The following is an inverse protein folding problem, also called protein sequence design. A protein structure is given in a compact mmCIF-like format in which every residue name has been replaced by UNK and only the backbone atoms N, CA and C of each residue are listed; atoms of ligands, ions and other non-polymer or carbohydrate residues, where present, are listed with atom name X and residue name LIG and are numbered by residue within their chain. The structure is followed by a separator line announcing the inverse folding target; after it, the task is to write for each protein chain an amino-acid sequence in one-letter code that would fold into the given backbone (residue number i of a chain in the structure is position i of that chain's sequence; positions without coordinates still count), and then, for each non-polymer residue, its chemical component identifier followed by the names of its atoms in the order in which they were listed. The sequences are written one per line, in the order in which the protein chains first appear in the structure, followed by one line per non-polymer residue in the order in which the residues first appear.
data_IF_315759584653
#
_entry.id   IF_315759584653
#
_cell.length_a   1.000
_cell.length_b   1.000
_cell.length_c   1.000
_cell.angle_alpha   90.00
_cell.angle_beta   90.00
_cell.angle_gamma   90.00
#
_symmetry.space_group_name_H-M   'P 1'
#
loop_
_entity.id
_entity.type
_entity.pdbx_description
1 polymer ?
#
# COMPACT_ATOMS: atom_id res chain seq x y z
N UNK A 1 2.32 -2.17 16.05
CA UNK A 1 2.04 -2.97 14.79
C UNK A 1 3.08 -3.31 13.88
N UNK A 2 2.78 -3.27 12.83
CA UNK A 2 4.27 -3.85 11.66
C UNK A 2 4.84 -2.47 11.22
N UNK A 3 4.71 -1.11 11.29
CA UNK A 3 5.33 -0.12 11.18
C UNK A 3 6.41 -0.04 12.22
N UNK A 4 6.18 -0.72 13.51
CA UNK A 4 7.25 -0.74 14.65
C UNK A 4 8.18 -1.35 14.38
N UNK A 5 7.88 -2.87 14.09
CA UNK A 5 8.89 -4.08 13.61
C UNK A 5 9.53 -4.20 12.14
N UNK A 6 8.86 -2.66 11.46
CA UNK A 6 10.01 -2.24 9.67
C UNK A 6 10.72 -0.73 10.12
N UNK A 7 10.66 -0.63 11.28
CA UNK A 7 11.81 0.51 11.56
C UNK A 7 12.96 0.39 11.22
N UNK A 8 13.86 0.65 10.52
CA UNK A 8 15.00 0.78 9.88
C UNK A 8 14.89 -0.52 9.47
N UNK A 9 14.07 -0.91 8.42
CA UNK A 9 14.24 -2.68 7.45
C UNK A 9 15.04 -2.26 6.52
N UNK A 10 16.28 -2.19 6.21
CA UNK A 10 17.09 -2.18 4.73
C UNK A 10 16.67 -3.25 4.50
N UNK A 11 16.13 -3.42 2.84
CA UNK A 11 16.07 -4.59 1.54
C UNK A 11 17.22 -5.05 1.14
N UNK A 12 17.62 -6.27 1.73
CA UNK A 12 18.45 -7.13 1.31
C UNK A 12 18.39 -7.62 -0.04
N UNK A 13 17.30 -8.06 -0.22
CA UNK A 13 16.71 -9.22 -0.89
C UNK A 13 15.48 -9.86 -1.29
N UNK A 14 14.43 -9.66 -2.48
CA UNK A 14 13.85 -9.57 -2.67
C UNK A 14 13.39 -10.92 -3.74
N UNK A 15 12.30 -11.49 -3.57
CA UNK A 15 11.88 -12.89 -4.16
C UNK A 15 10.52 -12.54 -4.27
N UNK A 16 10.38 -12.75 -6.09
CA UNK A 16 8.76 -12.84 -6.50
C UNK A 16 8.37 -14.02 -6.94
N UNK A 17 7.35 -14.64 -5.97
CA UNK A 17 7.13 -15.64 -5.86
C UNK A 17 5.72 -15.99 -6.87
N UNK A 18 5.19 -14.66 -7.02
CA UNK A 18 4.28 -14.69 -7.99
C UNK A 18 4.37 -13.44 -9.18
N UNK A 19 4.43 -13.46 -10.77
CA UNK A 19 4.97 -12.15 -11.45
C UNK A 19 3.38 -11.32 -11.74
N UNK A 20 2.47 -11.90 -11.48
CA UNK A 20 1.21 -10.79 -11.36
C UNK A 20 1.08 -9.93 -10.03
N UNK A 21 1.99 -10.04 -8.99
CA UNK A 21 1.94 -9.02 -8.26
C UNK A 21 2.31 -8.02 -8.52
N UNK A 22 3.43 -8.05 -8.79
CA UNK A 22 4.08 -6.88 -9.51
C UNK A 22 3.04 -6.29 -10.79
N UNK A 23 2.78 -5.25 -10.33
CA UNK A 23 1.85 -4.28 -11.06
C UNK A 23 2.81 -3.37 -11.95
N UNK A 24 4.07 -2.61 -11.79
CA UNK A 24 4.85 -1.67 -11.84
C UNK A 24 6.22 -1.51 -11.08
N UNK A 25 7.56 -1.48 -11.76
CA UNK A 25 7.44 -1.62 -13.27
C UNK A 25 6.97 -2.94 -13.84
N UNK A 26 6.69 -3.47 -15.32
CA UNK A 26 6.20 -4.45 -15.70
C UNK A 26 7.28 -5.46 -15.39
N UNK A 27 8.66 -4.94 -15.56
CA UNK A 27 9.66 -6.11 -15.39
C UNK A 27 10.07 -6.66 -13.99
N UNK A 28 10.11 -7.58 -13.41
CA UNK A 28 10.05 -8.04 -12.28
C UNK A 28 11.67 -7.55 -12.08
N UNK A 29 12.33 -8.00 -12.46
CA UNK A 29 13.77 -7.82 -12.33
C UNK A 29 14.44 -6.21 -12.06
N UNK A 30 13.54 -5.42 -12.62
CA UNK A 30 13.52 -3.77 -12.45
C UNK A 30 12.75 -3.66 -11.14
N UNK A 31 11.65 -3.90 -10.79
CA UNK A 31 11.45 -4.19 -9.51
C UNK A 31 11.93 -4.35 -8.05
N UNK A 32 12.78 -6.04 -8.86
CA UNK A 32 13.22 -6.54 -7.38
C UNK A 32 14.90 -5.50 -7.13
N UNK A 33 15.60 -5.11 -8.25
CA UNK A 33 16.54 -3.99 -8.64
C UNK A 33 16.39 -2.86 -7.81
N UNK A 34 15.35 -2.19 -7.97
CA UNK A 34 15.09 -1.12 -7.60
C UNK A 34 14.79 -0.88 -6.30
N UNK A 35 14.14 -1.84 -5.63
CA UNK A 35 13.75 -1.97 -3.73
C UNK A 35 15.19 -2.31 -3.26
N UNK A 36 15.53 -3.15 -3.93
CA UNK A 36 17.61 -3.83 -3.05
C UNK A 36 17.73 -2.51 -2.65
N UNK A 37 18.57 -2.56 -1.89
CA UNK A 37 19.45 -1.72 -1.02
C UNK A 37 18.37 -0.21 -0.41
N UNK A 38 17.24 -0.50 -0.50
CA UNK A 38 16.38 0.39 -0.19
C UNK A 38 16.20 0.46 1.49
N UNK A 39 15.94 1.55 2.27
CA UNK A 39 15.27 1.58 3.50
C UNK A 39 13.98 1.54 3.43
N UNK A 40 13.45 0.78 3.80
CA UNK A 40 11.87 1.92 4.23
C UNK A 40 12.21 2.84 5.03
N UNK A 41 11.95 4.07 4.74
CA UNK A 41 11.95 5.08 6.10
C UNK A 41 10.90 5.63 6.65
N UNK A 42 9.47 5.42 5.69
CA UNK A 42 7.90 5.50 6.35
C UNK A 42 7.14 4.84 5.68
N UNK A 43 6.04 4.75 6.43
CA UNK A 43 4.60 3.86 5.85
C UNK A 43 3.66 5.61 6.27
N UNK A 44 2.91 5.39 5.02
CA UNK A 44 1.62 6.05 4.87
C UNK A 44 0.45 5.30 4.53
N UNK A 45 -0.93 5.95 4.55
CA UNK A 45 -1.66 5.01 4.03
C UNK A 45 -2.62 6.13 3.11
N UNK A 46 -2.73 5.82 2.23
CA UNK A 46 -4.05 6.36 1.36
C UNK A 46 -5.18 5.35 0.38
N UNK A 47 -6.47 5.79 1.16
CA UNK A 47 -7.61 4.57 0.47
C UNK A 47 -7.28 3.58 1.76
N UNK A 48 -7.03 2.97 0.29
CA UNK A 48 -7.11 1.36 0.63
C UNK A 48 -5.41 0.64 0.13
N UNK A 49 -4.59 1.69 -0.30
CA UNK A 49 -3.08 2.04 -0.51
C UNK A 49 -2.73 2.15 0.74
N UNK A 50 -1.38 1.23 0.51
CA UNK A 50 -0.10 1.57 1.79
C UNK A 50 1.26 1.99 0.48
N UNK A 51 1.58 2.95 1.30
CA UNK A 51 2.80 3.74 0.75
C UNK A 51 3.63 3.91 1.33
N UNK A 52 4.74 3.22 1.60
CA UNK A 52 6.54 3.18 1.98
C UNK A 52 7.25 4.01 0.76
N UNK A 53 7.54 5.54 1.57
CA UNK A 53 8.68 6.44 1.29
C UNK A 53 9.88 4.98 1.46
N UNK A 54 10.85 5.13 0.12
CA UNK A 54 12.08 4.79 0.19
C UNK A 54 12.92 5.51 0.17
N UNK A 55 14.62 5.10 0.51
CA UNK A 55 15.65 5.71 0.82
C UNK A 55 16.55 5.01 0.60
N UNK A 56 18.15 5.41 -0.29
CA UNK A 56 19.12 5.18 -0.56
C UNK A 56 20.53 5.63 0.39
N UNK A 57 21.47 4.81 0.59
CA UNK A 57 22.42 5.32 0.22
C UNK A 57 23.42 6.28 -0.34
N UNK A 58 23.80 7.53 0.45
CA UNK A 58 24.33 8.40 -0.69
C UNK A 58 25.82 7.59 -1.44
N UNK A 59 26.27 7.35 -0.67
CA UNK A 59 27.61 6.89 -0.80
C UNK A 59 27.67 4.73 -0.91
N UNK A 60 28.29 4.45 -1.56
CA UNK A 60 28.09 2.67 -1.68
C UNK A 60 28.79 2.59 -0.18
N UNK A 61 30.06 2.81 -0.12
CA UNK A 61 30.99 2.11 0.46
C UNK A 61 31.55 2.28 2.06
N UNK A 62 29.99 2.57 3.14
CA UNK A 62 30.03 3.48 4.28
C UNK A 62 29.22 2.28 5.00
N UNK A 63 29.70 1.35 5.86
CA UNK A 63 29.15 0.85 7.29
C UNK A 63 28.31 1.76 7.94
N UNK A 64 26.97 1.24 8.43
CA UNK A 64 26.41 1.71 8.84
C UNK A 64 26.17 3.01 9.93
N UNK A 65 25.31 4.48 9.82
CA UNK A 65 24.18 5.01 11.10
C UNK A 65 23.01 5.56 9.55
N UNK A 66 22.08 5.38 9.87
CA UNK A 66 20.45 6.14 9.74
C UNK A 66 21.17 7.31 9.22
N UNK A 67 21.74 8.02 9.75
CA UNK A 67 21.91 9.27 9.28
C UNK A 67 22.25 9.39 7.42
N UNK A 68 22.66 8.78 7.08
CA UNK A 68 23.26 8.19 5.47
C UNK A 68 22.29 7.82 4.47
N UNK A 69 20.95 7.45 4.75
CA UNK A 69 19.78 7.82 3.75
C UNK A 69 19.17 8.46 4.01
N UNK A 70 19.86 9.50 2.87
CA UNK A 70 19.39 10.52 2.34
C UNK A 70 18.79 10.54 0.96
N UNK A 71 19.10 9.97 0.36
CA UNK A 71 18.62 10.28 -1.44
C UNK A 71 17.14 9.04 -1.31
N UNK A 72 16.08 9.89 -2.10
CA UNK A 72 14.89 9.42 -2.33
C UNK A 72 15.40 8.59 -3.01
N UNK A 73 14.60 7.49 -3.11
CA UNK A 73 14.49 6.29 -3.84
C UNK A 73 12.99 6.24 -4.40
N UNK A 74 11.93 6.83 -4.22
CA UNK A 74 10.59 6.49 -4.53
C UNK A 74 9.66 5.94 -3.76
N UNK A 75 8.79 5.36 -4.37
CA UNK A 75 7.83 4.58 -3.48
C UNK A 75 7.28 3.08 -3.44
N UNK A 76 7.66 2.18 -2.41
CA UNK A 76 6.38 0.82 -2.47
C UNK A 76 5.05 1.17 -2.59
N UNK A 77 4.50 0.85 -3.42
CA UNK A 77 2.70 0.79 -2.97
C UNK A 77 2.39 -0.53 -2.84
N UNK A 78 1.76 -0.40 -2.29
CA UNK A 78 0.64 -1.56 -2.17
C UNK A 78 -0.80 -1.57 -1.94
N UNK A 79 -1.20 -2.18 -2.83
CA UNK A 79 -2.85 -2.41 -2.93
C UNK A 79 -3.32 -3.94 -2.51
N UNK A 80 -3.64 -4.14 -0.90
CA UNK A 80 -3.93 -6.02 -0.27
C UNK A 80 -4.78 -6.28 -0.74
N UNK A 81 -5.97 -5.89 -1.49
CA UNK A 81 -6.91 -6.37 -1.91
C UNK A 81 -7.54 -6.96 -0.80
N UNK A 82 -8.50 -8.09 -1.02
CA UNK A 82 -9.07 -8.98 -0.02
C UNK A 82 -9.10 -9.39 0.70
N UNK A 83 -7.81 -10.52 0.75
CA UNK A 83 -7.31 -11.32 1.25
C UNK A 83 -5.49 -11.47 1.48
N UNK A 84 -4.96 -10.25 0.94
CA UNK A 84 -3.62 -9.65 1.20
C UNK A 84 -3.10 -9.25 2.74
N UNK A 85 -1.98 -10.29 3.09
CA UNK A 85 -1.53 -9.25 4.35
C UNK A 85 -0.07 -9.54 4.51
N UNK A 86 0.65 -8.93 5.29
CA UNK A 86 2.12 -8.84 5.07
C UNK A 86 2.30 -9.62 6.73
N UNK A 87 3.15 -10.53 6.91
CA UNK A 87 3.74 -10.87 8.03
C UNK A 87 4.76 -10.90 8.08
N UNK A 88 5.88 -10.56 9.05
CA UNK A 88 6.89 -10.48 9.82
C UNK A 88 7.51 -11.52 10.38
N UNK A 89 8.51 -12.11 9.74
CA UNK A 89 9.05 -13.43 10.35
C UNK A 89 10.54 -13.60 10.75
N UNK A 90 10.53 -13.43 11.90
CA UNK A 90 12.13 -13.43 12.40
C UNK A 90 13.19 -14.65 12.90
N UNK A 91 12.36 -15.33 12.71
CA UNK A 91 12.65 -17.15 12.34
C UNK A 91 12.23 -18.14 11.69
N UNK A 92 13.11 -18.38 10.60
CA UNK A 92 12.74 -19.26 9.16
C UNK A 92 11.46 -20.13 9.92
N UNK A 93 10.22 -19.79 8.66
CA UNK A 93 9.17 -20.37 8.41
C UNK A 93 9.35 -20.73 7.11
N UNK A 94 8.54 -22.06 6.44
CA UNK A 94 8.60 -22.43 5.25
C UNK A 94 7.60 -21.18 4.79
N UNK A 95 7.58 -21.02 3.20
CA UNK A 95 6.55 -20.24 2.87
C UNK A 95 5.73 -20.98 2.54
N UNK A 96 4.30 -20.34 2.74
CA UNK A 96 2.98 -21.56 1.95
C UNK A 96 2.96 -21.20 0.60
N UNK A 97 1.79 -22.13 0.34
CA UNK A 97 1.62 -21.58 -1.46
C UNK A 97 0.98 -20.31 -1.82
N UNK A 98 0.40 -19.49 -0.69
CA UNK A 98 -0.05 -18.42 -0.73
C UNK A 98 0.87 -17.28 -0.74
N UNK A 99 2.57 -17.62 -0.39
CA UNK A 99 3.42 -15.93 -0.78
C UNK A 99 3.58 -15.92 -1.83
N UNK A 100 3.39 -14.59 -2.22
CA UNK A 100 3.41 -13.99 -3.40
C UNK A 100 4.65 -12.80 -3.16
N UNK A 101 5.28 -12.34 -2.46
CA UNK A 101 6.51 -11.35 -2.23
C UNK A 101 7.12 -12.15 -1.10
N UNK A 102 8.66 -12.24 -1.13
CA UNK A 102 9.32 -11.90 0.09
C UNK A 102 10.65 -11.08 -0.03
N UNK A 103 10.32 -10.40 1.35
CA UNK A 103 11.45 -9.07 1.19
C UNK A 103 12.56 -9.59 2.92
N UNK A 104 13.34 -9.81 2.25
CA UNK A 104 14.54 -9.89 3.50
C UNK A 104 15.31 -8.54 3.88
N UNK A 105 16.02 -8.74 5.22
CA UNK A 105 16.59 -7.29 5.75
C UNK A 105 17.60 -7.42 5.60
N UNK A 106 18.89 -6.72 6.46
CA UNK A 106 20.08 -6.92 6.19
C UNK A 106 20.12 -8.48 7.31
N UNK A 107 19.39 -8.35 8.51
CA UNK A 107 19.59 -9.45 9.63
C UNK A 107 18.41 -10.31 8.92
N UNK A 108 18.16 -10.90 7.75
CA UNK A 108 17.78 -12.16 7.33
C UNK A 108 15.83 -12.40 7.80
N UNK A 109 15.73 -11.00 8.69
CA UNK A 109 14.00 -10.90 8.86
C UNK A 109 13.38 -11.00 7.49
N UNK A 110 12.30 -11.38 7.49
CA UNK A 110 11.77 -11.60 6.62
C UNK A 110 10.06 -11.14 6.39
N UNK A 111 10.21 -9.80 5.49
CA UNK A 111 8.71 -9.29 5.34
C UNK A 111 8.22 -10.03 4.16
N UNK A 112 7.24 -11.01 4.55
CA UNK A 112 6.48 -11.78 4.02
C UNK A 112 5.05 -11.04 3.25
N UNK A 113 4.28 -11.25 2.52
CA UNK A 113 3.31 -11.01 1.34
C UNK A 113 2.96 -12.17 1.18
N UNK A 114 1.51 -12.13 1.90
CA UNK A 114 0.96 -13.69 1.63
C UNK A 114 -0.45 -13.44 1.12
N UNK A 115 -1.51 -13.79 -0.04
CA UNK A 115 -2.28 -13.57 -0.55
C UNK A 115 -3.16 -14.48 -1.61
N UNK A 116 -4.33 -15.17 -0.85
CA UNK A 116 -4.50 -16.60 -1.35
C UNK A 116 -5.35 -16.26 -2.43
N UNK A 117 -6.10 -15.30 -2.83
CA UNK A 117 -6.73 -14.69 -3.93
C UNK A 117 -5.41 -14.24 -5.25
N UNK A 118 -4.91 -13.74 -4.95
CA UNK A 118 -3.75 -13.60 -5.41
C UNK A 118 -4.10 -11.90 -6.44
N UNK A 119 -5.29 -11.33 -5.74
CA UNK A 119 -5.57 -9.95 -6.61
C UNK A 119 -4.76 -8.74 -6.04
N UNK A 120 -3.95 -9.12 -4.98
CA UNK A 120 -3.50 -7.83 -4.43
C UNK A 120 -1.69 -7.40 -6.16
N UNK A 121 -1.75 -6.47 -5.61
CA UNK A 121 -0.75 -5.84 -6.46
C UNK A 121 0.46 -4.84 -5.51
N UNK A 122 1.76 -4.78 -6.16
CA UNK A 122 2.82 -3.66 -5.70
C UNK A 122 3.48 -3.09 -6.91
N UNK A 123 3.82 -1.47 -6.52
CA UNK A 123 4.15 -0.87 -7.32
C UNK A 123 5.98 0.00 -6.88
N UNK A 124 7.13 -0.78 -7.52
CA UNK A 124 7.69 0.17 -7.16
C UNK A 124 7.86 1.31 -8.26
N UNK A 125 7.95 2.47 -7.86
CA UNK A 125 7.78 4.20 -7.89
C UNK A 125 9.23 4.53 -7.67
N UNK A 126 10.22 4.89 -8.87
CA UNK A 126 11.28 5.59 -8.71
C UNK A 126 11.11 7.11 -8.49
N UNK A 127 11.94 7.58 -7.82
CA UNK A 127 12.11 9.12 -7.89
C UNK A 127 12.03 9.45 -8.76
N UNK A 128 10.96 10.89 -8.92
CA UNK A 128 10.53 11.71 -10.03
C UNK A 128 9.04 11.24 -10.14
N UNK A 129 9.06 9.95 -10.40
CA UNK A 129 7.77 9.91 -10.36
C UNK A 129 6.44 9.94 -9.55
N UNK A 130 5.10 10.63 -9.84
CA UNK A 130 4.60 10.43 -9.01
C UNK A 130 3.41 9.39 -9.01
N UNK A 131 3.06 8.62 -7.98
CA UNK A 131 2.38 7.51 -7.68
C UNK A 131 0.84 7.66 -8.02
N UNK A 132 0.03 8.86 -8.05
CA UNK A 132 -1.03 9.28 -8.66
C UNK A 132 -1.19 9.10 -10.18
N UNK A 133 -0.02 10.00 -10.41
CA UNK A 133 0.09 9.40 -12.38
C UNK A 133 0.07 7.88 -12.36
N UNK A 134 0.75 7.20 -11.82
CA UNK A 134 1.03 5.99 -12.17
C UNK A 134 -0.08 4.94 -12.33
N UNK A 135 -0.10 4.92 -10.84
CA UNK A 135 -1.74 4.03 -10.28
C UNK A 135 -2.59 5.16 -10.56
N UNK A 136 -3.62 4.78 -11.12
CA UNK A 136 -5.24 5.29 -11.97
C UNK A 136 -5.76 5.44 -10.57
N UNK A 137 -6.11 4.52 -9.81
CA UNK A 137 -7.19 3.77 -8.90
C UNK A 137 -6.58 5.11 -7.67
N UNK A 138 -5.05 5.08 -6.99
CA UNK A 138 -4.36 6.63 -6.22
C UNK A 138 -4.54 7.59 -6.75
N UNK A 139 -4.33 7.50 -8.15
CA UNK A 139 -4.81 9.53 -8.13
C UNK A 139 -5.92 9.80 -8.20
N UNK A 140 -7.22 8.58 -8.52
CA UNK A 140 -8.41 9.61 -8.66
C UNK A 140 -9.32 9.23 -6.99
N UNK A 141 -8.63 9.06 -6.30
CA UNK A 141 -9.00 9.10 -4.71
C UNK A 141 -10.04 9.91 -4.65
N UNK A 142 -11.56 9.85 -4.20
CA UNK A 142 -11.87 10.96 -2.93
C UNK A 142 -11.81 11.55 -1.39
N UNK A 143 -11.83 12.36 -1.01
CA UNK A 143 -11.22 12.27 0.33
C UNK A 143 -11.60 11.28 1.22
N UNK A 144 -10.73 11.10 2.26
CA UNK A 144 -10.22 10.73 2.95
C UNK A 144 -11.65 10.53 4.28
N UNK A 145 -12.51 9.81 4.50
CA UNK A 145 -13.45 10.01 5.79
C UNK A 145 -13.69 10.86 6.74
N UNK A 146 -11.68 11.24 7.50
CA UNK A 146 -11.76 11.79 8.54
C UNK A 146 -11.05 13.35 8.18
N UNK A 147 -10.91 13.32 6.82
CA UNK A 147 -10.67 14.52 6.52
C UNK A 147 -11.82 15.62 6.26
N UNK A 148 -11.21 17.41 6.65
CA UNK A 148 -11.81 18.06 6.74
C UNK A 148 -13.09 18.30 5.72
N UNK A 149 -12.42 17.66 4.21
CA UNK A 149 -13.26 17.85 3.12
C UNK A 149 -13.98 16.71 2.68
N UNK A 150 -14.26 15.61 3.71
CA UNK A 150 -15.42 14.81 3.62
C UNK A 150 -16.50 15.63 5.09
N UNK A 151 -17.16 16.01 4.56
CA UNK A 151 -18.10 16.76 5.30
C UNK A 151 -19.49 16.47 5.29
N UNK A 152 -20.54 16.46 5.16
CA UNK A 152 -22.17 16.58 5.40
C UNK A 152 -22.51 17.21 4.12
N UNK A 153 -21.76 18.52 3.97
CA UNK A 153 -22.37 19.56 2.63
C UNK A 153 -21.77 18.84 1.35
N UNK A 154 -20.22 18.31 1.58
CA UNK A 154 -19.70 17.52 0.72
C UNK A 154 -20.88 16.57 -0.21
N UNK A 155 -21.15 15.09 0.87
CA UNK A 155 -22.01 14.15 1.07
C UNK A 155 -22.97 14.65 0.14
N UNK A 156 -23.93 15.68 0.96
CA UNK A 156 -25.02 16.19 0.11
C UNK A 156 -25.09 16.64 -1.29
N UNK A 157 -23.91 17.28 -1.68
CA UNK A 157 -23.82 18.12 -3.03
C UNK A 157 -23.04 16.22 -3.78
N UNK A 158 -22.36 15.64 -3.74
CA UNK A 158 -22.92 14.68 -4.53
C UNK A 158 -23.73 13.77 -4.59
N UNK A 159 -24.56 13.51 -3.15
CA UNK A 159 -25.85 12.23 -3.70
C UNK A 159 -27.08 13.12 -4.10
N UNK A 160 -27.20 14.60 -4.28
CA UNK A 160 -28.43 15.34 -4.90
C UNK A 160 -27.77 15.25 -6.44
N UNK A 161 -27.13 14.63 -7.08
CA UNK A 161 -26.35 14.35 -8.60
C UNK A 161 -26.45 13.16 -9.03
N UNK A 162 -26.91 11.72 -8.56
CA UNK A 162 -26.82 10.61 -8.45
C UNK A 162 -28.15 9.77 -8.24
N UNK A 163 -28.43 8.99 -9.10
CA UNK A 163 -29.62 7.75 -9.00
C UNK A 163 -28.72 6.65 -7.97
N UNK A 164 -27.83 6.02 -7.45
CA UNK A 164 -26.89 5.09 -7.08
C UNK A 164 -28.19 4.92 -5.47
N UNK A 165 -27.95 3.82 -4.29
CA UNK A 165 -28.25 3.50 -3.62
C UNK A 165 -26.82 4.34 -2.85
N UNK A 166 -27.24 5.17 -2.00
CA UNK A 166 -26.57 5.67 -1.00
C UNK A 166 -25.41 4.18 -0.48
N UNK A 167 -25.37 3.24 -0.03
CA UNK A 167 -24.21 2.10 -0.11
C UNK A 167 -23.35 2.56 -1.07
N UNK A 168 -24.00 1.71 -2.87
CA UNK A 168 -22.92 2.14 -4.03
C UNK A 168 -22.06 3.88 -4.08
N UNK A 169 -22.99 4.79 -3.30
CA UNK A 169 -21.98 6.18 -3.36
C UNK A 169 -20.95 6.06 -2.59
N UNK A 170 -21.01 5.13 -0.99
CA UNK A 170 -20.14 5.15 0.11
C UNK A 170 -19.20 4.08 -0.55
N UNK A 171 -19.08 2.91 -1.16
CA UNK A 171 -17.78 2.55 -1.97
C UNK A 171 -17.50 2.63 -2.94
N UNK A 172 -17.55 3.80 -3.97
CA UNK A 172 -17.24 4.17 -4.73
C UNK A 172 -16.05 5.60 -4.10
N UNK A 173 -14.95 4.73 -4.39
CA UNK A 173 -13.67 5.41 -3.87
C UNK A 173 -13.33 6.77 -4.21
N UNK A 174 -13.93 7.34 -5.54
CA UNK A 174 -13.67 8.45 -6.37
C UNK A 174 -14.73 9.44 -5.10
N UNK A 175 -15.33 9.22 -4.64
CA UNK A 175 -16.58 9.83 -3.86
C UNK A 175 -15.74 9.97 -1.97
N UNK A 176 -15.54 8.59 -1.58
CA UNK A 176 -14.67 8.61 -0.44
C UNK A 176 -13.66 7.60 -0.55
N UNK A 177 -12.30 7.65 -0.06
CA UNK A 177 -11.49 6.65 0.14
C UNK A 177 -11.38 6.06 0.96
N UNK A 178 -11.03 4.60 1.03
CA UNK A 178 -11.25 4.03 2.17
C UNK A 178 -12.34 3.15 2.70
N UNK A 179 -13.49 3.23 2.07
CA UNK A 179 -14.74 3.16 2.62
C UNK A 179 -15.03 1.21 1.74
N UNK A 180 -15.10 0.42 2.44
CA UNK A 180 -15.44 -0.75 2.39
C UNK A 180 -16.67 -1.38 2.80
N UNK A 181 -17.21 -2.52 1.66
CA UNK A 181 -18.76 -3.08 2.38
C UNK A 181 -19.08 -3.04 3.94
N UNK A 182 -18.01 -3.59 5.13
CA UNK A 182 -17.92 -3.55 6.59
C UNK A 182 -18.61 -1.68 6.82
N UNK A 183 -17.59 -0.72 6.48
CA UNK A 183 -18.20 0.19 7.01
C UNK A 183 -18.82 0.78 6.48
N UNK A 184 -19.22 0.45 5.20
CA UNK A 184 -20.41 1.18 4.19
C UNK A 184 -21.44 0.56 5.38
N UNK A 185 -21.55 -0.45 5.47
CA UNK A 185 -23.01 -0.98 6.18
C UNK A 185 -23.17 -0.73 7.76
N UNK A 186 -22.05 -0.90 8.55
CA UNK A 186 -22.27 -0.51 9.75
C UNK A 186 -22.51 1.29 9.63
N UNK A 187 -21.68 1.93 8.50
CA UNK A 187 -21.82 3.66 8.85
C UNK A 187 -23.80 3.81 8.67
N UNK A 188 -24.35 2.94 7.96
CA UNK A 188 -25.54 2.81 7.36
C UNK A 188 -26.25 2.82 8.74
N UNK A 189 -26.18 1.40 9.14
CA UNK A 189 -26.61 0.95 10.04
C UNK A 189 -26.85 1.61 11.44
N UNK A 190 -25.88 2.38 11.92
CA UNK A 190 -25.78 3.29 12.90
C UNK A 190 -26.43 4.81 12.37
N UNK A 191 -26.87 5.35 11.45
CA UNK A 191 -27.06 6.29 11.07
C UNK A 191 -28.79 5.93 10.73
N UNK A 192 -29.41 4.49 10.76
CA UNK A 192 -30.72 4.42 10.77
C UNK A 192 -31.16 4.66 9.03
N UNK A 193 -30.32 4.50 8.38
CA UNK A 193 -30.51 4.41 6.48
C UNK A 193 -30.84 3.40 5.73
N UNK A 194 -31.31 2.84 4.91
CA UNK A 194 -31.70 1.71 4.32
C UNK A 194 -30.11 2.06 3.32
N UNK A 195 -29.72 0.91 2.78
CA UNK A 195 -28.83 0.97 1.79
C UNK A 195 -28.99 0.74 0.50
N UNK A 196 -30.30 0.92 0.27
CA UNK A 196 -30.80 0.72 -1.10
C UNK A 196 -31.83 2.21 -1.58
#
# INVERSE_FOLDING_TARGET
GLEQKLNNFIIKKVEVCRDSTVAFPVNKEEFIKGLKDSLIYKWDRRGKYLIAELKKFENENIQFPQEKFSKNNGFLVVHLRMTGYFKFIDNFTQPCKHTRIRVFDINNNELRYIDVRSFGQMWWIKEGLSPNKIIKGLGSLGPEPFSKDFNANYLKKVISKRTKSIKAILLDQTIVAGIGNIYADESLYSAGISPF
#
